data_IF_584238722388
#
_entry.id   IF_584238722388
#
_cell.length_a   1.000
_cell.length_b   1.000
_cell.length_c   1.000
_cell.angle_alpha   90.00
_cell.angle_beta   90.00
_cell.angle_gamma   90.00
#
_symmetry.space_group_name_H-M   'P 1'
#
loop_
_entity.id
_entity.type
_entity.pdbx_description
1 polymer ?
#
# COMPACT_ATOMS: atom_id res chain seq x y z
N UNK A 1 15.54 22.22 -15.13
CA UNK A 1 15.73 23.67 -13.97
C UNK A 1 17.09 22.42 -13.48
N UNK A 2 18.25 23.24 -13.21
CA UNK A 2 19.41 22.62 -12.33
C UNK A 2 18.92 22.61 -10.78
N UNK A 3 18.50 20.94 -10.32
CA UNK A 3 18.46 21.00 -8.87
C UNK A 3 19.17 21.77 -7.67
N UNK A 4 18.62 22.57 -6.47
CA UNK A 4 19.35 23.19 -6.08
C UNK A 4 20.26 22.13 -5.27
N UNK A 5 21.27 22.63 -4.80
CA UNK A 5 22.08 21.38 -3.79
C UNK A 5 21.01 21.08 -2.75
N UNK A 6 20.94 21.62 -2.30
CA UNK A 6 19.93 21.49 -0.80
C UNK A 6 18.70 20.20 -1.21
N UNK A 7 18.01 20.42 -2.31
CA UNK A 7 17.05 19.06 -3.10
C UNK A 7 18.00 17.90 -2.83
N UNK A 8 18.98 18.18 -3.69
CA UNK A 8 20.15 16.76 -4.09
C UNK A 8 20.58 16.56 -2.51
N UNK A 9 21.23 16.98 -1.57
CA UNK A 9 21.50 16.68 -0.10
C UNK A 9 20.11 15.96 0.59
N UNK A 10 18.76 16.63 0.46
CA UNK A 10 17.55 16.60 1.34
C UNK A 10 17.04 15.09 0.69
N UNK A 11 17.15 14.98 -0.73
CA UNK A 11 16.84 13.68 -1.88
C UNK A 11 17.65 12.19 -1.52
N UNK A 12 18.90 12.78 -1.49
CA UNK A 12 19.95 12.14 -1.20
C UNK A 12 20.63 11.52 -0.45
N UNK A 13 20.41 11.88 0.82
CA UNK A 13 20.99 11.70 1.71
C UNK A 13 20.36 11.86 3.12
N UNK A 14 19.46 12.77 3.28
CA UNK A 14 18.72 13.24 4.40
C UNK A 14 17.17 12.44 4.61
N UNK A 15 16.68 11.80 3.29
CA UNK A 15 15.68 11.01 3.63
C UNK A 15 15.74 9.62 3.66
N UNK A 16 16.62 9.18 2.97
CA UNK A 16 17.44 8.14 2.77
C UNK A 16 17.79 7.38 4.19
N UNK A 17 18.43 8.25 4.70
CA UNK A 17 18.72 8.04 6.57
C UNK A 17 17.56 8.27 7.50
N UNK A 18 16.81 8.91 7.26
CA UNK A 18 15.69 9.53 8.33
C UNK A 18 14.60 8.25 7.96
N UNK A 19 14.70 7.73 7.10
CA UNK A 19 13.67 6.56 6.56
C UNK A 19 13.88 5.07 7.05
N UNK A 20 15.23 5.31 6.65
CA UNK A 20 16.37 4.08 7.11
C UNK A 20 16.35 3.47 9.04
N UNK A 21 15.77 5.35 9.44
CA UNK A 21 16.39 5.24 11.18
C UNK A 21 14.87 4.97 11.56
N UNK A 22 13.29 4.88 11.03
CA UNK A 22 11.90 5.05 11.19
C UNK A 22 11.73 3.49 10.72
N UNK A 23 12.85 2.78 10.27
CA UNK A 23 12.67 1.60 9.48
C UNK A 23 11.37 0.87 7.82
N UNK A 24 11.79 2.08 7.88
CA UNK A 24 10.68 2.64 6.75
C UNK A 24 11.25 1.59 4.94
N UNK A 25 10.33 1.47 4.27
CA UNK A 25 11.19 0.35 2.88
C UNK A 25 10.72 1.50 1.62
N UNK A 26 10.62 3.11 2.22
CA UNK A 26 10.06 3.87 1.06
C UNK A 26 11.04 3.95 0.00
N UNK A 27 12.03 4.05 0.09
CA UNK A 27 13.20 4.31 -1.09
C UNK A 27 13.16 2.88 -1.70
N UNK A 28 13.44 1.56 -1.83
CA UNK A 28 13.16 0.81 -1.99
C UNK A 28 11.55 0.63 -3.11
N UNK A 29 10.71 1.17 -2.49
CA UNK A 29 9.09 1.35 -2.74
C UNK A 29 9.27 2.48 -3.81
N UNK A 30 10.23 3.63 -3.87
CA UNK A 30 9.57 4.59 -4.60
C UNK A 30 10.92 3.89 -6.15
N UNK A 31 12.02 3.02 -5.97
CA UNK A 31 12.70 2.81 -7.10
C UNK A 31 11.70 2.10 -7.77
N UNK A 32 11.00 1.10 -7.58
CA UNK A 32 10.00 0.19 -8.04
C UNK A 32 8.93 0.65 -8.36
N UNK A 33 8.60 1.50 -8.24
CA UNK A 33 7.44 3.15 -8.72
C UNK A 33 7.66 3.82 -9.76
N UNK A 34 8.94 4.01 -9.54
CA UNK A 34 9.50 4.77 -10.83
C UNK A 34 10.00 3.78 -11.93
N UNK A 35 10.56 2.74 -11.68
CA UNK A 35 10.47 1.57 -12.71
C UNK A 35 9.08 1.30 -13.44
N UNK A 36 8.24 0.93 -12.58
CA UNK A 36 7.29 0.49 -12.83
C UNK A 36 6.51 1.32 -13.76
N UNK A 37 6.49 2.88 -13.93
CA UNK A 37 5.37 3.52 -14.24
C UNK A 37 5.76 3.66 -15.58
N UNK A 38 7.06 2.99 -16.29
CA UNK A 38 7.35 2.70 -17.84
C UNK A 38 7.46 1.38 -18.71
N UNK A 39 6.75 0.43 -17.42
CA UNK A 39 6.53 -1.02 -18.01
C UNK A 39 5.81 -1.11 -18.92
N UNK A 40 5.61 -2.05 -20.20
CA UNK A 40 4.74 -1.97 -20.82
C UNK A 40 3.82 -2.53 -20.33
N UNK A 41 2.47 -2.64 -21.24
CA UNK A 41 0.96 -2.97 -20.55
C UNK A 41 0.95 -4.47 -19.93
N UNK A 42 2.03 -5.43 -20.99
CA UNK A 42 1.88 -6.76 -20.15
C UNK A 42 2.81 -6.70 -19.35
N UNK A 43 3.87 -6.12 -19.35
CA UNK A 43 4.72 -6.25 -17.78
C UNK A 43 4.09 -5.27 -16.51
N UNK A 44 3.33 -4.16 -16.74
CA UNK A 44 2.72 -4.28 -16.08
C UNK A 44 1.60 -4.68 -15.71
N UNK A 45 1.10 -5.52 -16.19
CA UNK A 45 -0.25 -6.50 -15.88
C UNK A 45 0.14 -8.29 -15.62
N UNK A 46 1.46 -8.65 -16.01
CA UNK A 46 2.17 -9.59 -15.17
C UNK A 46 2.89 -9.39 -13.66
N UNK A 47 3.38 -7.79 -13.19
CA UNK A 47 3.48 -7.67 -12.03
C UNK A 47 2.33 -7.43 -11.25
N UNK A 48 1.41 -7.08 -11.72
CA UNK A 48 -0.26 -7.07 -11.14
C UNK A 48 -0.79 -8.46 -10.57
N UNK A 49 -0.34 -8.98 -11.54
CA UNK A 49 -0.77 -10.68 -11.17
C UNK A 49 0.14 -10.77 -10.47
N UNK A 50 0.71 -11.31 -10.34
CA UNK A 50 2.14 -11.77 -9.04
C UNK A 50 2.18 -10.71 -7.68
N UNK A 51 1.94 -9.62 -8.08
CA UNK A 51 1.29 -9.09 -6.49
C UNK A 51 0.82 -9.27 -5.92
N UNK A 52 -0.82 -9.18 -6.49
CA UNK A 52 -1.95 -10.32 -6.31
C UNK A 52 -2.30 -11.52 -6.20
N UNK A 53 -1.46 -12.55 -6.40
CA UNK A 53 -0.88 -13.70 -5.89
C UNK A 53 -0.66 -13.69 -4.66
N UNK A 54 0.26 -12.77 -4.47
CA UNK A 54 1.49 -12.72 -3.49
C UNK A 54 -0.02 -12.44 -1.91
N UNK A 55 -0.52 -11.39 -2.49
CA UNK A 55 -1.50 -10.61 -1.10
C UNK A 55 -2.41 -11.47 -0.96
N UNK A 56 -3.20 -12.03 -1.80
CA UNK A 56 -4.37 -13.32 -1.54
C UNK A 56 -3.64 -14.33 -0.76
N UNK A 57 -2.35 -14.93 -1.21
CA UNK A 57 -1.57 -16.02 -0.64
C UNK A 57 -1.38 -15.94 1.05
N UNK A 58 -0.94 -14.57 1.27
CA UNK A 58 -0.96 -13.90 2.45
C UNK A 58 -1.93 -14.38 2.97
N UNK A 59 -2.64 -13.08 2.89
CA UNK A 59 -4.82 -13.19 3.10
C UNK A 59 -5.10 -14.50 3.68
N UNK A 60 -4.96 -15.51 2.80
CA UNK A 60 -5.13 -16.88 3.06
C UNK A 60 -4.54 -17.84 4.38
N UNK A 61 -3.34 -17.19 4.22
CA UNK A 61 -2.28 -18.01 5.42
C UNK A 61 -2.19 -17.13 6.84
N UNK A 62 -2.79 -15.73 6.84
CA UNK A 62 -2.57 -14.89 7.68
C UNK A 62 -4.17 -14.01 8.20
N UNK A 63 -5.00 -13.68 7.83
CA UNK A 63 -5.72 -13.49 8.07
C UNK A 63 -7.20 -13.89 8.34
N UNK A 64 -7.60 -14.08 9.45
CA UNK A 64 -8.73 -15.37 9.83
C UNK A 64 -9.96 -15.34 9.11
N UNK A 65 -9.95 -13.56 8.77
CA UNK A 65 -11.25 -13.67 7.66
C UNK A 65 -11.93 -14.23 6.58
N UNK A 66 -10.39 -13.87 5.77
CA UNK A 66 -10.51 -14.59 4.73
C UNK A 66 -9.56 -15.33 4.27
N UNK A 67 -9.10 -16.28 5.12
CA UNK A 67 -9.12 -17.69 5.46
C UNK A 67 -10.38 -18.53 5.23
N UNK A 68 -11.09 -18.14 6.24
CA UNK A 68 -12.58 -18.61 6.10
C UNK A 68 -13.22 -18.12 5.03
N UNK A 69 -13.39 -17.31 4.56
CA UNK A 69 -14.20 -16.52 3.34
C UNK A 69 -13.48 -17.68 1.80
N UNK A 70 -12.46 -17.84 1.92
CA UNK A 70 -11.40 -18.48 0.74
C UNK A 70 -11.97 -20.22 0.44
N UNK A 71 -12.20 -20.49 2.17
CA UNK A 71 -12.33 -21.77 2.35
C UNK A 71 -14.03 -21.64 1.74
N UNK A 72 -14.68 -20.91 2.59
CA UNK A 72 -16.03 -21.11 2.20
C UNK A 72 -16.63 -20.59 0.55
N UNK A 73 -15.94 -20.28 -0.23
CA UNK A 73 -16.15 -20.31 -1.43
C UNK A 73 -15.44 -21.17 -2.50
N UNK A 74 -14.24 -21.94 -2.16
CA UNK A 74 -13.59 -22.48 -2.92
C UNK A 74 -12.60 -22.00 -3.20
N UNK A 75 -12.34 -20.76 -2.71
CA UNK A 75 -11.13 -19.88 -3.95
C UNK A 75 -10.08 -20.40 -3.35
N UNK A 76 -8.99 -20.84 -4.43
CA UNK A 76 -7.79 -20.82 -4.15
C UNK A 76 -6.76 -19.91 -4.91
N UNK A 77 -6.20 -19.33 -3.97
CA UNK A 77 -4.52 -17.89 -4.11
C UNK A 77 -4.16 -18.49 -5.21
N UNK A 78 -3.80 -19.89 -5.44
CA UNK A 78 -2.73 -20.16 -6.19
C UNK A 78 -3.32 -20.39 -8.11
N UNK A 79 -3.88 -20.46 -8.14
CA UNK A 79 -4.89 -20.70 -9.38
C UNK A 79 -5.04 -19.51 -10.55
N UNK A 80 -5.10 -18.19 -9.53
CA UNK A 80 -4.69 -16.67 -10.11
C UNK A 80 -3.87 -16.57 -11.10
N UNK A 81 -4.76 -16.45 -12.20
CA UNK A 81 -3.75 -15.84 -13.56
C UNK A 81 -4.06 -14.61 -14.24
N UNK A 82 -4.79 -14.37 -13.26
CA UNK A 82 -5.08 -12.85 -14.45
C UNK A 82 -6.15 -11.74 -12.87
N UNK A 83 -6.50 -10.67 -13.47
CA UNK A 83 -7.15 -10.01 -12.48
C UNK A 83 -8.26 -10.29 -12.76
N UNK A 84 -9.39 -10.85 -13.11
CA UNK A 84 -10.50 -11.50 -13.66
C UNK A 84 -10.73 -12.17 -12.25
N UNK A 85 -10.03 -13.04 -11.97
CA UNK A 85 -9.96 -13.72 -10.31
C UNK A 85 -10.80 -12.91 -9.11
N UNK A 86 -10.52 -11.19 -9.32
CA UNK A 86 -11.15 -10.88 -8.27
C UNK A 86 -12.15 -10.34 -8.37
N UNK A 87 -13.07 -10.71 -9.67
CA UNK A 87 -14.59 -10.95 -9.56
C UNK A 87 -15.31 -12.10 -8.56
N UNK A 88 -14.94 -13.25 -8.23
CA UNK A 88 -15.19 -14.11 -7.72
C UNK A 88 -15.17 -13.80 -6.22
N UNK A 89 -14.48 -12.39 -5.90
CA UNK A 89 -14.59 -12.16 -4.22
C UNK A 89 -15.91 -11.60 -4.13
N UNK A 90 -16.19 -11.43 -3.11
CA UNK A 90 -17.03 -10.58 -2.48
C UNK A 90 -16.35 -9.64 -2.03
N UNK A 91 -17.27 -8.00 -2.01
CA UNK A 91 -16.96 -6.97 -1.90
C UNK A 91 -16.55 -6.13 -0.24
N UNK A 92 -15.77 -6.35 0.43
CA UNK A 92 -15.55 -5.89 1.52
C UNK A 92 -16.09 -4.91 1.71
N UNK A 93 -16.89 -4.42 2.90
CA UNK A 93 -18.06 -3.73 3.31
C UNK A 93 -17.67 -2.84 4.48
N UNK A 94 -17.90 -1.34 4.67
CA UNK A 94 -17.59 -0.96 5.92
C UNK A 94 -18.43 -1.71 7.13
N UNK A 95 -19.66 -2.56 7.05
CA UNK A 95 -19.99 -3.01 8.09
C UNK A 95 -19.77 -4.66 8.72
N UNK A 96 -18.77 -5.00 7.13
CA UNK A 96 -18.25 -6.46 7.45
C UNK A 96 -16.85 -5.80 7.99
N UNK A 97 -16.49 -4.85 7.79
CA UNK A 97 -14.94 -4.36 8.67
C UNK A 97 -15.14 -3.89 9.85
N UNK A 98 -16.35 -3.68 10.22
CA UNK A 98 -17.18 -3.32 11.61
C UNK A 98 -17.29 -4.37 12.68
N UNK A 99 -17.78 -5.33 11.59
CA UNK A 99 -18.28 -6.56 12.34
C UNK A 99 -17.18 -8.06 12.55
N UNK A 100 -16.15 -7.74 11.52
CA UNK A 100 -15.21 -8.70 11.84
C UNK A 100 -13.33 -8.19 11.69
N UNK A 101 -13.57 -6.77 12.70
CA UNK A 101 -12.13 -6.16 12.67
C UNK A 101 -10.95 -6.83 13.19
N UNK A 102 -11.40 -7.72 14.41
CA UNK A 102 -10.06 -8.56 15.18
C UNK A 102 -9.67 -9.59 14.03
N UNK A 103 -10.76 -10.11 13.27
CA UNK A 103 -10.94 -11.55 12.20
C UNK A 103 -9.98 -10.74 11.06
N UNK A 104 -10.02 -9.73 10.37
CA UNK A 104 -9.57 -9.00 9.60
C UNK A 104 -8.06 -8.60 10.28
N UNK A 105 -7.62 -8.76 11.29
CA UNK A 105 -6.09 -8.28 11.38
C UNK A 105 -5.14 -9.64 10.90
N UNK A 106 -4.40 -9.93 10.51
CA UNK A 106 -3.26 -10.75 10.39
C UNK A 106 -3.07 -10.68 11.33
N UNK A 107 -2.61 -12.05 11.74
CA UNK A 107 -1.55 -13.32 12.86
C UNK A 107 0.11 -12.86 13.20
N UNK A 108 0.14 -12.06 11.85
CA UNK A 108 1.97 -11.75 11.80
C UNK A 108 1.77 -10.29 11.76
N UNK A 109 0.26 -9.54 11.84
CA UNK A 109 0.54 -8.03 11.82
C UNK A 109 1.39 -7.29 13.02
N UNK A 110 2.15 -6.96 12.61
CA UNK A 110 3.54 -6.05 13.70
C UNK A 110 3.56 -4.80 13.29
N UNK A 111 3.73 -3.37 14.13
CA UNK A 111 4.20 -2.02 14.25
C UNK A 111 3.17 -1.70 13.34
N UNK A 112 1.70 -1.90 13.63
CA UNK A 112 0.35 -1.04 13.10
C UNK A 112 -0.16 -0.28 14.27
N UNK A 113 -0.42 0.81 13.52
CA UNK A 113 -1.40 2.09 14.28
C UNK A 113 -2.84 1.90 14.28
N UNK A 114 -3.34 1.61 15.05
CA UNK A 114 -4.95 2.06 14.89
C UNK A 114 -5.80 3.75 14.49
N UNK A 115 -6.23 3.65 13.43
CA UNK A 115 -6.98 4.89 13.23
C UNK A 115 -8.59 4.73 12.59
N UNK A 116 -9.34 5.79 12.82
CA UNK A 116 -10.55 5.94 12.81
C UNK A 116 -10.83 6.89 11.55
N UNK A 117 -11.78 6.83 10.87
CA UNK A 117 -12.40 7.96 10.26
C UNK A 117 -13.12 9.18 10.58
N UNK A 118 -13.23 10.26 10.76
CA UNK A 118 -14.05 10.92 10.89
C UNK A 118 -14.98 11.23 9.98
N UNK A 119 -16.25 11.01 10.58
CA UNK A 119 -17.48 11.14 9.14
C UNK A 119 -18.71 11.87 9.80
N UNK A 120 -19.52 12.15 9.19
CA UNK A 120 -20.63 13.23 9.70
C UNK A 120 -21.86 11.78 9.79
N UNK A 121 -21.63 10.52 9.97
CA UNK A 121 -22.99 9.79 9.97
C UNK A 121 -22.20 8.84 11.28
N UNK A 122 -22.19 9.45 12.41
CA UNK A 122 -21.88 9.06 13.46
C UNK A 122 -21.58 7.93 14.01
N UNK A 123 -20.67 6.80 13.07
CA UNK A 123 -20.20 6.16 13.42
C UNK A 123 -18.71 5.80 13.00
N UNK A 124 -17.90 5.90 13.35
CA UNK A 124 -16.28 6.18 12.87
C UNK A 124 -15.76 4.79 12.80
N UNK A 125 -15.64 4.37 11.41
CA UNK A 125 -15.14 2.87 10.78
C UNK A 125 -13.36 3.12 11.49
N UNK A 126 -13.18 2.08 12.37
CA UNK A 126 -11.51 1.76 12.76
C UNK A 126 -10.84 0.83 11.82
N UNK A 127 -9.41 0.94 11.68
CA UNK A 127 -8.69 0.63 10.74
C UNK A 127 -7.18 0.58 11.35
N UNK A 128 -6.07 -0.37 10.74
CA UNK A 128 -4.98 -0.86 11.30
C UNK A 128 -4.28 -0.52 10.11
N UNK A 129 -3.27 0.49 10.31
CA UNK A 129 -1.71 1.21 9.11
C UNK A 129 -1.26 0.27 9.96
N UNK A 130 -0.38 -0.49 9.51
CA UNK A 130 1.15 -0.66 8.88
C UNK A 130 2.53 0.05 8.13
N UNK A 131 3.76 0.13 9.07
CA UNK A 131 4.59 0.53 8.36
C UNK A 131 4.76 0.88 6.46
N UNK A 132 4.61 -0.30 6.07
CA UNK A 132 4.68 -0.76 4.84
C UNK A 132 3.61 0.23 4.30
N UNK A 133 2.72 0.35 4.82
CA UNK A 133 1.28 0.86 4.02
C UNK A 133 1.64 2.61 4.24
N UNK A 134 2.25 3.03 5.01
CA UNK A 134 2.96 4.45 5.45
C UNK A 134 4.31 4.60 4.43
N UNK A 135 5.15 3.54 4.22
CA UNK A 135 6.12 3.80 2.99
C UNK A 135 6.03 3.64 1.47
N UNK A 136 4.67 3.12 1.23
CA UNK A 136 3.94 2.85 -0.19
C UNK A 136 3.67 4.33 -0.29
N UNK A 137 2.50 5.10 0.51
CA UNK A 137 1.98 6.36 0.49
C UNK A 137 3.04 7.51 0.21
N UNK A 138 3.88 7.87 0.89
CA UNK A 138 5.07 8.10 0.51
C UNK A 138 5.56 8.12 -0.62
N UNK A 139 6.05 6.97 -0.91
CA UNK A 139 6.67 6.82 -2.35
C UNK A 139 5.76 6.84 -3.50
N UNK A 140 4.40 6.91 -3.34
CA UNK A 140 3.60 6.94 -4.07
C UNK A 140 3.51 8.69 -4.32
N UNK A 141 2.99 9.46 -3.30
CA UNK A 141 3.22 10.86 -2.84
C UNK A 141 4.48 11.26 -3.62
N UNK A 142 5.67 10.55 -3.73
CA UNK A 142 6.54 11.45 -4.13
C UNK A 142 6.76 11.03 -5.81
N UNK A 143 6.67 9.74 -6.39
CA UNK A 143 6.39 9.55 -7.98
C UNK A 143 5.44 10.74 -8.31
N UNK A 144 3.99 10.41 -7.94
CA UNK A 144 3.41 11.90 -8.43
C UNK A 144 3.77 13.09 -8.52
N UNK A 145 4.24 13.64 -7.51
CA UNK A 145 4.67 15.37 -7.35
C UNK A 145 6.33 15.44 -8.39
N UNK A 146 6.97 14.69 -8.40
CA UNK A 146 7.77 14.44 -9.95
C UNK A 146 7.63 14.91 -11.10
N UNK A 147 6.48 13.96 -11.46
CA UNK A 147 5.87 14.44 -12.56
C UNK A 147 5.48 15.77 -12.78
N UNK A 148 5.66 16.61 -12.02
CA UNK A 148 5.31 18.21 -11.95
C UNK A 148 6.91 18.98 -11.41
N UNK A 149 7.83 18.41 -11.65
CA UNK A 149 9.03 18.68 -11.19
C UNK A 149 9.32 19.00 -9.82
N UNK A 150 8.49 18.25 -9.00
CA UNK A 150 8.25 18.60 -7.26
C UNK A 150 9.61 17.32 -6.37
N UNK A 151 10.47 17.63 -6.51
CA UNK A 151 11.21 16.63 -5.19
C UNK A 151 11.10 16.81 -4.26
N UNK A 152 11.51 15.77 -3.30
CA UNK A 152 11.70 15.70 -1.66
C UNK A 152 12.75 16.57 -1.56
N UNK A 153 12.60 17.87 -0.53
CA UNK A 153 12.84 18.99 0.03
C UNK A 153 12.77 20.18 -0.83
N UNK A 154 12.49 20.12 -1.83
CA UNK A 154 11.30 21.44 -2.59
C UNK A 154 10.28 22.37 -1.73
N UNK A 155 10.30 23.30 -1.95
CA UNK A 155 9.22 24.14 -0.78
C UNK A 155 8.06 23.96 -1.49
N UNK A 156 7.24 23.39 -0.76
CA UNK A 156 5.62 23.15 -0.81
C UNK A 156 4.44 23.79 0.07
N UNK A 157 3.62 24.13 -0.15
CA UNK A 157 2.22 24.74 -0.27
C UNK A 157 1.60 23.75 -0.29
N UNK A 158 1.05 23.33 0.93
CA UNK A 158 -0.65 22.25 0.79
C UNK A 158 -1.99 23.14 1.34
N UNK A 159 -3.03 23.20 0.33
CA UNK A 159 -4.01 24.04 0.50
C UNK A 159 -5.20 22.56 0.51
N UNK A 160 -5.97 22.97 1.19
CA UNK A 160 -6.92 21.89 1.90
C UNK A 160 -8.64 22.59 1.95
#
# INVERSE_FOLDING_TARGET
MTRSLYTRLASGLLFPLHERLKGHDTLAARVELERSQWLSPEALRAMQVARLRALLRHAAARVPFYRNLFAGIGFDPEAVRDLAALHHLPVLTKELIRTHFEELRADDARHVAMFSTTGSSGDPLRFLIGRRRVSRDVAAKWRATRWWDVDIGDREIVAW
#
